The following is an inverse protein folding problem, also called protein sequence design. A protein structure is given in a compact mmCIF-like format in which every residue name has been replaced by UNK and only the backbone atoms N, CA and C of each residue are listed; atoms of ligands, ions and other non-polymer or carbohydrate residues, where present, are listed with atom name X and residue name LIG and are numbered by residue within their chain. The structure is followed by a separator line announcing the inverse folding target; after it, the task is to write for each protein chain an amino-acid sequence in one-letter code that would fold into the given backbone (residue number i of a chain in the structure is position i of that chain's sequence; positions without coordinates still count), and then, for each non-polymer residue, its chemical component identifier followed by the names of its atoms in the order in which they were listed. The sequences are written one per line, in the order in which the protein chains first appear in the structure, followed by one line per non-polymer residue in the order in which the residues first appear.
data_IF_712899453780
#
_entry.id   IF_712899453780
#
_cell.length_a   1.000
_cell.length_b   1.000
_cell.length_c   1.000
_cell.angle_alpha   90.00
_cell.angle_beta   90.00
_cell.angle_gamma   90.00
#
_symmetry.space_group_name_H-M   'P 1'
#
loop_
_entity.id
_entity.type
_entity.pdbx_description
1 polymer ?
#
# COMPACT_ATOMS: atom_id res chain seq x y z
N UNK A 1 28.92 4.67 4.64
CA UNK A 1 27.77 5.02 3.89
C UNK A 1 26.66 6.11 4.49
N UNK A 2 27.15 7.53 4.34
CA UNK A 2 26.36 8.14 5.11
C UNK A 2 24.59 7.69 5.40
N UNK A 3 24.11 7.62 6.78
CA UNK A 3 22.62 7.37 7.11
C UNK A 3 21.71 8.31 6.71
N UNK A 4 22.26 9.51 6.21
CA UNK A 4 21.10 10.35 6.32
C UNK A 4 22.13 11.35 4.97
N UNK A 5 20.87 12.08 4.19
CA UNK A 5 21.04 13.10 2.70
C UNK A 5 20.03 14.32 3.12
N UNK A 6 20.47 15.33 2.54
CA UNK A 6 19.69 16.27 2.15
C UNK A 6 19.28 16.65 0.60
N UNK A 7 18.29 16.60 0.15
CA UNK A 7 17.82 16.99 -1.35
C UNK A 7 18.11 17.49 -1.65
N UNK A 8 18.67 18.31 -2.60
CA UNK A 8 19.21 19.68 -3.60
C UNK A 8 18.12 20.27 -3.63
N UNK A 9 17.16 19.68 -4.52
CA UNK A 9 16.09 20.25 -4.65
C UNK A 9 15.17 20.86 -3.66
N UNK A 10 14.48 19.91 -3.15
CA UNK A 10 13.53 20.10 -2.04
C UNK A 10 14.08 20.61 -0.85
N UNK A 11 15.40 20.57 -0.19
CA UNK A 11 15.53 20.81 1.02
C UNK A 11 15.28 19.64 2.51
N UNK A 12 14.83 18.44 1.94
CA UNK A 12 13.97 17.69 2.79
C UNK A 12 15.38 16.86 3.04
N UNK A 13 14.91 16.38 4.82
CA UNK A 13 16.19 15.45 4.96
C UNK A 13 15.77 13.77 4.95
N UNK A 14 16.87 12.64 4.55
CA UNK A 14 16.30 11.77 4.15
C UNK A 14 16.97 10.72 5.56
N UNK A 15 16.76 9.96 6.01
CA UNK A 15 17.50 8.78 6.56
C UNK A 15 16.98 7.55 5.34
N UNK A 16 18.49 6.90 5.11
CA UNK A 16 18.43 6.04 3.92
C UNK A 16 17.46 4.72 3.67
N UNK A 17 17.69 4.21 4.99
CA UNK A 17 16.11 3.15 5.02
C UNK A 17 14.83 3.69 4.92
N UNK A 18 14.54 4.70 5.61
CA UNK A 18 13.45 5.43 5.11
C UNK A 18 13.20 5.91 3.99
N UNK A 19 13.86 6.30 3.09
CA UNK A 19 13.86 6.84 1.93
C UNK A 19 14.06 5.47 0.83
N UNK A 20 14.17 4.27 0.63
CA UNK A 20 14.20 2.96 0.24
C UNK A 20 13.18 2.45 0.33
N UNK A 21 12.20 2.61 1.92
CA UNK A 21 10.72 1.51 2.08
C UNK A 21 9.86 2.67 1.45
N UNK A 22 10.02 3.98 1.25
CA UNK A 22 9.54 4.92 0.88
C UNK A 22 9.14 4.85 -0.94
N UNK A 23 10.55 4.61 -1.63
CA UNK A 23 10.51 4.05 -2.98
C UNK A 23 9.76 2.60 -2.92
N UNK A 24 10.10 2.06 -2.51
CA UNK A 24 9.29 0.47 -2.27
C UNK A 24 7.62 0.58 -2.58
N UNK A 25 7.55 0.93 -1.47
CA UNK A 25 6.31 1.19 -1.26
C UNK A 25 5.55 2.23 -2.08
N UNK A 26 6.32 3.35 -2.71
CA UNK A 26 5.86 4.02 -3.65
C UNK A 26 5.05 3.62 -5.54
N UNK A 27 6.82 2.73 -5.31
CA UNK A 27 6.86 2.05 -6.60
C UNK A 27 5.32 0.74 -7.01
N UNK A 28 5.16 -0.15 -5.80
CA UNK A 28 4.30 -1.24 -5.58
C UNK A 28 3.10 -0.55 -5.83
N UNK A 29 2.93 0.95 -4.97
CA UNK A 29 1.39 1.78 -5.60
C UNK A 29 1.06 2.02 -6.46
N UNK A 30 2.42 2.35 -7.46
CA UNK A 30 2.20 2.63 -9.14
C UNK A 30 1.57 1.52 -9.73
N UNK A 31 2.60 0.54 -9.20
CA UNK A 31 1.99 -0.59 -10.23
C UNK A 31 0.49 -0.87 -9.59
N UNK A 32 0.56 -1.33 -8.73
CA UNK A 32 -1.29 -1.55 -8.12
C UNK A 32 -2.19 -0.42 -8.79
N UNK A 33 -2.51 0.39 -9.01
CA UNK A 33 -2.59 1.52 -9.90
C UNK A 33 -2.52 1.22 -11.22
N UNK A 34 -1.51 0.61 -11.86
CA UNK A 34 -1.61 0.52 -13.65
C UNK A 34 -2.56 -0.65 -13.54
N UNK A 35 -2.23 -2.06 -12.85
CA UNK A 35 -3.18 -3.03 -12.65
C UNK A 35 -4.28 -2.81 -12.78
N UNK A 36 -4.81 -1.90 -11.56
CA UNK A 36 -6.43 -1.84 -11.40
C UNK A 36 -6.72 -0.50 -12.28
N UNK A 37 -5.89 0.22 -12.88
CA UNK A 37 -6.89 0.92 -14.55
C UNK A 37 -6.88 -0.06 -15.18
N UNK A 38 -6.19 -0.87 -16.03
CA UNK A 38 -6.01 -1.68 -16.54
C UNK A 38 -7.25 -2.41 -16.80
N UNK A 39 -7.72 -2.88 -15.63
CA UNK A 39 -8.83 -3.82 -15.30
C UNK A 39 -9.93 -2.77 -15.57
N UNK A 40 -9.64 -1.63 -14.86
CA UNK A 40 -11.09 -0.65 -14.74
C UNK A 40 -11.22 -0.07 -16.24
N UNK A 41 -10.47 -0.09 -17.20
CA UNK A 41 -10.50 0.18 -18.79
C UNK A 41 -11.56 -1.20 -19.40
N UNK A 42 -11.19 -2.29 -18.77
CA UNK A 42 -11.97 -3.84 -19.30
C UNK A 42 -13.55 -3.84 -18.69
N UNK A 43 -13.41 -3.36 -17.27
CA UNK A 43 -15.07 -3.52 -16.47
C UNK A 43 -15.40 -2.15 -17.62
N UNK A 44 -15.01 -0.60 -17.87
CA UNK A 44 -15.76 0.42 -18.53
C UNK A 44 -16.39 -0.32 -20.22
N UNK A 45 -15.21 -0.91 -20.72
CA UNK A 45 -15.62 -0.94 -21.78
C UNK A 45 -16.50 -2.72 -22.10
N UNK A 46 -16.70 -3.39 -21.06
CA UNK A 46 -17.64 -4.35 -21.27
C UNK A 46 -18.92 -3.85 -20.77
N UNK A 47 -18.67 -2.60 -19.94
CA UNK A 47 -20.44 -2.38 -20.08
C UNK A 47 -20.92 -1.18 -20.23
N UNK A 48 -19.69 -0.75 -21.48
CA UNK A 48 -20.34 0.57 -22.65
C UNK A 48 -21.64 -0.26 -23.69
N UNK A 49 -22.79 0.20 -24.06
CA UNK A 49 -23.50 -0.54 -24.56
C UNK A 49 -23.02 -0.62 -26.39
N UNK A 50 -22.05 -0.28 -26.64
CA UNK A 50 -21.35 -0.69 -28.17
C UNK A 50 -20.55 -1.59 -27.82
N UNK A 51 -19.87 -1.68 -26.71
CA UNK A 51 -18.54 -2.37 -27.09
C UNK A 51 -19.25 -3.42 -25.60
N UNK A 52 -18.60 -5.04 -25.71
CA UNK A 52 -18.75 -5.91 -24.45
C UNK A 52 -17.72 -6.89 -24.36
N UNK A 53 -16.62 -6.37 -24.29
CA UNK A 53 -15.26 -7.23 -24.69
C UNK A 53 -15.13 -8.56 -23.63
N UNK A 54 -15.77 -8.74 -22.63
CA UNK A 54 -15.40 -9.70 -21.46
C UNK A 54 -17.28 -10.42 -21.53
N UNK A 55 -16.56 -11.69 -21.56
CA UNK A 55 -18.16 -12.76 -20.85
C UNK A 55 -18.03 -12.16 -19.53
N UNK A 56 -19.37 -12.73 -18.79
CA UNK A 56 -19.88 -12.69 -17.84
C UNK A 56 -18.84 -12.80 -16.23
N UNK A 57 -18.28 -14.21 -16.95
CA UNK A 57 -17.34 -14.91 -15.72
C UNK A 57 -15.94 -13.77 -15.73
N UNK A 58 -15.49 -13.88 -16.82
CA UNK A 58 -14.28 -12.87 -16.83
C UNK A 58 -14.45 -11.17 -16.06
N UNK A 59 -15.89 -10.99 -16.71
CA UNK A 59 -16.13 -9.32 -16.34
C UNK A 59 -16.13 -9.31 -14.94
N UNK A 60 -16.56 -10.30 -14.07
CA UNK A 60 -16.78 -10.67 -12.56
C UNK A 60 -15.09 -10.61 -12.06
N UNK A 61 -14.46 -11.18 -12.96
CA UNK A 61 -12.74 -11.88 -12.01
C UNK A 61 -12.34 -10.27 -12.12
N UNK A 62 -12.36 -9.78 -13.78
CA UNK A 62 -11.69 -8.31 -13.89
C UNK A 62 -12.49 -7.56 -12.27
N UNK A 63 -13.53 -7.04 -12.25
CA UNK A 63 -14.09 -6.04 -11.40
C UNK A 63 -13.50 -6.74 -10.07
N UNK A 64 -13.52 -7.58 -9.53
CA UNK A 64 -13.05 -7.93 -8.28
C UNK A 64 -11.56 -7.74 -8.11
N UNK A 65 -10.81 -7.94 -9.18
CA UNK A 65 -8.90 -7.72 -9.26
C UNK A 65 -9.23 -6.29 -9.44
N UNK A 66 -9.88 -5.08 -10.26
CA UNK A 66 -10.05 -4.02 -9.99
C UNK A 66 -10.07 -3.47 -8.80
N UNK A 67 -11.38 -3.87 -8.12
CA UNK A 67 -11.76 -3.14 -7.10
C UNK A 67 -10.47 -3.57 -5.43
N UNK A 68 -9.88 -4.38 -5.84
CA UNK A 68 -9.72 -5.01 -4.52
C UNK A 68 -8.02 -3.95 -4.41
N UNK A 69 -7.46 -3.91 -6.07
CA UNK A 69 -6.46 -3.40 -6.36
C UNK A 69 -6.11 -2.08 -6.57
N UNK A 70 -7.27 -1.29 -6.66
CA UNK A 70 -7.86 -0.12 -6.72
C UNK A 70 -7.48 0.45 -5.13
N UNK A 71 -8.83 0.09 -4.27
CA UNK A 71 -9.29 0.13 -3.11
C UNK A 71 -8.51 0.01 -2.07
N UNK A 72 -7.87 -1.05 -2.09
CA UNK A 72 -6.90 -1.72 -0.54
C UNK A 72 -5.78 -1.45 -1.39
N UNK A 73 -4.92 -2.38 -2.82
CA UNK A 73 -3.38 -2.55 -2.45
C UNK A 73 -2.87 -0.92 -2.92
N UNK A 74 -3.50 -0.30 -4.21
CA UNK A 74 -3.07 0.93 -4.31
C UNK A 74 -2.67 2.46 -3.07
N UNK A 75 -4.44 2.47 -2.69
CA UNK A 75 -4.22 2.89 -1.49
C UNK A 75 -3.22 2.79 -0.30
N UNK A 76 -3.65 1.60 0.14
CA UNK A 76 -2.52 1.31 1.23
C UNK A 76 -1.22 1.24 1.17
N UNK A 77 -0.24 0.62 -0.34
CA UNK A 77 0.78 1.30 -0.22
C UNK A 77 1.40 2.03 -0.15
N UNK A 78 0.56 3.33 -1.00
CA UNK A 78 0.83 4.67 -1.30
C UNK A 78 0.85 5.13 0.05
N UNK A 79 -0.19 4.77 1.44
CA UNK A 79 -0.54 5.31 2.53
C UNK A 79 0.99 5.18 3.57
N UNK A 80 1.55 3.90 3.15
CA UNK A 80 2.71 3.48 3.83
C UNK A 80 4.13 4.24 3.29
N UNK A 81 3.79 4.25 2.36
CA UNK A 81 4.75 5.47 1.48
C UNK A 81 4.80 7.01 2.36
N UNK A 82 3.42 7.22 1.94
CA UNK A 82 2.96 8.76 3.29
C UNK A 82 3.50 8.63 4.21
N UNK A 83 3.02 7.42 5.43
CA UNK A 83 3.53 7.33 6.70
C UNK A 83 4.96 7.44 7.26
N UNK A 84 5.98 7.21 6.07
CA UNK A 84 6.81 7.15 6.14
C UNK A 84 7.82 8.80 6.20
N UNK A 85 7.54 9.32 5.01
CA UNK A 85 7.60 10.81 4.98
C UNK A 85 6.91 11.56 6.17
N UNK A 86 5.99 11.48 6.28
CA UNK A 86 5.27 11.97 7.34
C UNK A 86 6.00 11.78 8.65
N UNK A 87 6.56 10.68 9.38
CA UNK A 87 7.42 10.19 10.45
C UNK A 87 8.61 10.61 10.74
N UNK A 88 9.75 10.42 9.40
CA UNK A 88 10.88 10.74 9.25
C UNK A 88 11.24 11.75 8.84
N UNK A 89 10.72 12.05 7.35
CA UNK A 89 11.27 12.81 6.67
C UNK A 89 10.60 14.34 7.23
N UNK A 90 9.77 14.19 7.46
CA UNK A 90 9.12 15.73 7.85
C UNK A 90 9.45 16.16 9.42
N UNK A 91 9.58 15.29 9.87
CA UNK A 91 10.40 15.14 11.50
C UNK A 91 11.67 15.29 11.94
N UNK A 92 12.30 14.58 10.54
CA UNK A 92 13.63 15.01 10.49
C UNK A 92 14.55 13.73 11.50
N UNK A 93 13.65 13.35 11.34
CA UNK A 93 14.64 12.04 12.46
C UNK A 93 14.52 10.42 11.62
N UNK A 94 15.41 9.37 12.18
CA UNK A 94 15.55 8.29 12.10
C UNK A 94 14.26 7.40 11.64
N UNK A 95 14.11 6.55 10.84
CA UNK A 95 13.03 5.73 10.90
C UNK A 95 13.10 4.72 12.05
N UNK A 96 12.27 4.48 13.08
CA UNK A 96 11.85 3.20 13.67
C UNK A 96 12.18 1.92 13.53
N UNK A 97 12.80 1.24 14.07
CA UNK A 97 13.04 -0.46 13.31
C UNK A 97 12.60 -0.63 11.83
N UNK A 98 14.02 -0.14 10.78
CA UNK A 98 13.67 -0.19 9.57
C UNK A 98 13.71 -1.87 8.85
N UNK A 99 14.40 -2.66 10.17
CA UNK A 99 14.36 -4.23 9.64
C UNK A 99 12.75 -4.47 9.25
N UNK A 100 11.74 -4.01 10.26
CA UNK A 100 10.67 -4.67 10.42
C UNK A 100 9.66 -3.71 9.32
N UNK A 101 10.15 -2.55 8.63
CA UNK A 101 9.60 -2.11 7.18
C UNK A 101 9.76 -2.78 6.22
N UNK A 102 10.53 -3.47 6.06
CA UNK A 102 10.72 -4.46 5.05
C UNK A 102 10.10 -5.98 5.05
N UNK A 103 9.76 -6.18 6.48
CA UNK A 103 8.98 -7.28 7.04
C UNK A 103 7.08 -7.26 6.46
N UNK A 104 6.89 -5.48 6.60
CA UNK A 104 6.28 -4.85 5.90
C UNK A 104 5.91 -4.84 5.45
N UNK A 105 6.88 -4.37 4.41
CA UNK A 105 6.62 -4.40 2.42
C UNK A 105 6.69 -5.89 1.99
N UNK A 106 7.18 -7.00 2.47
CA UNK A 106 7.12 -7.66 2.31
C UNK A 106 5.74 -8.83 2.42
N UNK A 107 5.14 -8.69 3.73
CA UNK A 107 4.12 -9.39 3.52
C UNK A 107 2.52 -8.74 2.92
N UNK A 108 3.15 -7.34 2.78
CA UNK A 108 1.96 -6.42 2.01
C UNK A 108 1.95 -7.00 0.48
N UNK A 109 3.36 -7.07 -0.01
CA UNK A 109 3.74 -7.35 -1.39
C UNK A 109 2.92 -9.15 -2.00
N UNK A 110 3.57 -10.15 -0.78
CA UNK A 110 3.23 -11.70 -0.86
C UNK A 110 1.81 -11.66 -0.69
N UNK A 111 1.02 -10.84 -0.07
CA UNK A 111 -0.39 -10.80 0.46
C UNK A 111 -1.26 -9.92 -0.55
N UNK A 112 -0.60 -8.78 -1.70
CA UNK A 112 -1.03 -8.47 -3.24
C UNK A 112 -1.03 -9.59 -4.20
N UNK A 113 -0.09 -9.96 -4.19
CA UNK A 113 0.23 -11.35 -5.42
C UNK A 113 -1.09 -12.38 -5.10
N UNK A 114 -0.70 -12.92 -3.70
CA UNK A 114 -1.52 -14.30 -3.28
C UNK A 114 -3.25 -14.13 -3.32
N UNK A 115 -3.52 -13.22 -3.14
CA UNK A 115 -5.00 -12.28 -3.26
C UNK A 115 -4.98 -12.20 -5.25
N UNK A 116 -3.76 -11.67 -6.05
CA UNK A 116 -4.30 -11.68 -7.27
C UNK A 116 -4.29 -12.78 -7.97
N UNK A 117 -3.39 -13.44 -7.55
CA UNK A 117 -3.40 -15.17 -8.17
C UNK A 117 -4.70 -16.05 -7.88
N UNK A 118 -5.12 -15.85 -6.60
CA UNK A 118 -6.83 -16.29 -6.29
C UNK A 118 -7.87 -16.08 -6.72
N UNK A 119 -7.39 -14.11 -7.17
CA UNK A 119 -8.89 -14.33 -8.36
C UNK A 119 -8.55 -14.53 -9.55
N UNK A 120 -7.33 -14.59 -10.13
CA UNK A 120 -7.04 -15.27 -12.00
C UNK A 120 -6.85 -16.23 -11.67
N UNK A 121 -6.96 -17.16 -10.94
CA UNK A 121 -7.55 -18.99 -11.16
C UNK A 121 -9.16 -19.17 -11.28
N UNK A 122 -9.70 -18.15 -11.37
CA UNK A 122 -11.24 -17.93 -11.46
C UNK A 122 -12.56 -18.55 -10.52
N UNK A 123 -11.63 -18.41 -9.22
CA UNK A 123 -12.83 -19.43 -8.10
C UNK A 123 -12.90 -18.36 -7.01
N UNK A 124 -12.04 -16.55 -7.53
CA UNK A 124 -12.92 -15.83 -6.34
C UNK A 124 -13.38 -14.81 -6.59
N UNK A 125 -13.90 -15.12 -7.97
CA UNK A 125 -14.55 -13.61 -8.05
C UNK A 125 -16.03 -12.97 -7.38
N UNK A 126 -15.41 -12.52 -6.07
CA UNK A 126 -16.51 -12.42 -4.64
C UNK A 126 -16.67 -10.84 -4.91
N UNK A 127 -16.05 -9.85 -5.79
CA UNK A 127 -16.31 -8.51 -5.77
C UNK A 127 -15.68 -7.96 -4.52
N UNK A 128 -15.44 -6.71 -4.41
CA UNK A 128 -14.55 -6.04 -3.26
C UNK A 128 -14.69 -6.17 -1.74
N UNK A 129 -16.46 -6.26 -2.09
CA UNK A 129 -16.73 -6.48 -0.75
C UNK A 129 -16.78 -8.07 0.32
N UNK A 130 -16.66 -8.92 -0.85
CA UNK A 130 -16.64 -10.32 -0.48
C UNK A 130 -18.17 -10.88 0.29
N UNK A 131 -19.02 -10.53 0.07
CA UNK A 131 -20.16 -10.80 0.61
C UNK A 131 -20.41 -12.59 0.80
N UNK A 132 -20.84 -13.38 2.59
CA UNK A 132 -20.43 -14.41 2.66
C UNK A 132 -21.16 -15.24 1.77
N UNK A 133 -22.15 -15.09 1.21
CA UNK A 133 -22.93 -16.29 0.42
C UNK A 133 -22.32 -16.72 -0.87
N UNK A 134 -21.22 -15.85 -1.19
CA UNK A 134 -19.64 -15.93 -2.61
C UNK A 134 -18.60 -16.63 -1.91
N UNK A 135 -18.07 -17.35 -1.84
CA UNK A 135 -17.02 -17.86 -1.19
C UNK A 135 -15.44 -17.59 -1.91
N UNK A 136 -14.61 -17.65 -1.85
CA UNK A 136 -13.22 -17.20 -2.69
C UNK A 136 -12.71 -18.27 -2.10
N UNK A 137 -11.52 -18.87 -2.81
CA UNK A 137 -10.30 -19.75 -2.27
C UNK A 137 -9.63 -19.27 -0.75
N UNK A 138 -9.29 -20.58 0.24
CA UNK A 138 -8.64 -19.58 1.24
C UNK A 138 -7.78 -19.40 1.26
N UNK A 139 -6.92 -19.16 0.28
CA UNK A 139 -5.44 -18.46 -0.13
C UNK A 139 -6.01 -16.84 -1.14
N UNK A 140 -7.42 -16.80 -0.99
CA UNK A 140 -7.75 -15.04 -0.96
C UNK A 140 -7.58 -14.53 -0.03
N UNK A 141 -8.05 -15.44 1.38
CA UNK A 141 -8.44 -14.82 2.36
C UNK A 141 -6.72 -14.46 3.28
N UNK A 142 -6.39 -15.78 3.23
CA UNK A 142 -5.12 -15.31 3.38
C UNK A 142 -4.34 -14.26 3.00
N UNK A 143 -4.13 -14.06 1.83
CA UNK A 143 -3.45 -13.48 1.14
C UNK A 143 -4.08 -11.89 1.54
N UNK A 144 -5.38 -11.84 1.74
CA UNK A 144 -5.72 -10.28 2.16
C UNK A 144 -4.95 -10.17 4.18
N UNK A 145 -4.91 -11.32 4.61
CA UNK A 145 -4.72 -10.96 6.27
C UNK A 145 -3.50 -11.04 6.17
N UNK A 146 -2.53 -11.39 5.01
CA UNK A 146 -0.95 -11.00 4.60
C UNK A 146 -0.49 -9.31 4.81
N UNK A 147 -1.66 -9.06 4.28
CA UNK A 147 -1.37 -7.49 3.99
C UNK A 147 -1.47 -6.62 4.76
N UNK A 148 -2.64 -6.91 5.52
CA UNK A 148 -3.22 -6.46 6.47
C UNK A 148 -2.32 -6.41 7.78
N UNK A 149 -1.91 -7.84 8.13
CA UNK A 149 -0.70 -7.49 8.84
C UNK A 149 0.20 -6.76 8.71
N UNK A 150 1.36 -6.84 7.67
CA UNK A 150 2.16 -5.67 7.37
C UNK A 150 1.53 -4.80 6.92
N UNK A 151 0.44 -3.99 6.48
CA UNK A 151 0.05 -2.52 6.74
C UNK A 151 -0.06 -2.36 8.57
N UNK A 152 -0.90 -3.17 9.46
CA UNK A 152 -0.62 -2.84 10.77
C UNK A 152 0.64 -2.68 11.36
N UNK A 153 2.11 -3.79 10.91
CA UNK A 153 3.84 -3.38 11.44
C UNK A 153 3.96 -2.28 11.01
N UNK A 154 3.16 -1.45 9.89
CA UNK A 154 3.71 -0.15 9.20
C UNK A 154 3.22 0.64 9.70
N UNK A 155 1.71 1.37 10.77
CA UNK A 155 1.49 1.48 11.59
C UNK A 155 2.19 1.64 12.87
N UNK A 156 2.81 1.08 13.29
CA UNK A 156 3.64 0.44 14.74
C UNK A 156 4.57 1.08 13.98
N UNK A 157 5.28 1.19 13.01
CA UNK A 157 6.31 1.58 12.93
C UNK A 157 6.67 3.20 12.85
N UNK A 158 5.45 3.64 11.91
CA UNK A 158 5.09 5.18 12.29
C UNK A 158 5.03 5.99 13.74
N UNK A 159 3.98 5.22 14.57
CA UNK A 159 3.75 5.05 15.81
C UNK A 159 5.24 5.17 16.31
N UNK A 160 6.01 4.36 16.61
CA UNK A 160 7.32 4.07 17.12
C UNK A 160 8.75 5.38 16.35
N UNK A 161 8.53 5.48 15.18
CA UNK A 161 9.41 7.00 14.95
C UNK A 161 8.56 8.34 15.41
N UNK A 162 7.72 8.24 15.50
CA UNK A 162 7.20 9.84 16.28
C UNK A 162 7.74 9.77 17.82
N UNK A 163 7.55 8.34 18.50
CA UNK A 163 8.86 8.76 20.31
C UNK A 163 9.91 8.63 19.55
N UNK A 164 10.86 7.99 18.52
CA UNK A 164 11.66 8.55 18.08
C UNK A 164 12.07 10.35 17.94
N UNK A 165 11.18 10.67 17.26
CA UNK A 165 11.28 11.78 16.84
C UNK A 165 11.10 13.36 18.07
N UNK A 166 10.26 12.37 19.14
CA UNK A 166 10.46 12.70 20.33
C UNK A 166 11.71 13.12 21.10
N UNK A 167 12.05 11.50 21.55
CA UNK A 167 13.21 11.19 21.52
C UNK A 167 14.48 12.67 21.76
N UNK A 168 14.58 12.17 19.87
CA UNK A 168 16.05 13.13 19.42
C UNK A 168 15.90 14.50 19.28
N UNK A 169 14.36 15.02 20.01
CA UNK A 169 14.02 16.33 20.10
C UNK A 169 14.01 17.19 18.90
N UNK A 170 13.75 16.49 18.10
CA UNK A 170 13.83 16.32 16.22
C UNK A 170 13.07 17.88 15.93
N UNK A 171 11.97 18.37 16.29
CA UNK A 171 10.75 19.36 16.75
C UNK A 171 10.89 20.14 17.67
N UNK A 172 10.14 21.47 17.57
CA UNK A 172 9.99 22.00 19.02
C UNK A 172 8.14 21.99 18.70
N UNK A 173 6.97 22.32 19.14
CA UNK A 173 5.64 22.79 19.30
C UNK A 173 4.83 21.82 19.19
N UNK A 174 4.19 21.87 17.93
CA UNK A 174 3.13 20.86 17.26
C UNK A 174 3.90 20.43 16.41
N UNK A 175 3.77 19.26 15.49
CA UNK A 175 4.28 18.22 14.72
C UNK A 175 3.51 19.14 13.28
N UNK A 176 4.20 18.89 12.37
CA UNK A 176 3.54 19.35 11.12
C UNK A 176 2.05 18.98 10.36
N UNK A 177 1.11 19.77 9.91
CA UNK A 177 -0.02 18.99 9.43
C UNK A 177 -0.20 17.66 9.13
N UNK A 178 0.56 17.48 8.27
CA UNK A 178 0.66 16.08 7.32
C UNK A 178 1.34 15.33 8.19
N UNK A 179 1.97 15.55 9.38
CA UNK A 179 2.38 14.27 9.96
C UNK A 179 1.01 14.25 11.05
N UNK A 180 0.05 15.42 11.64
CA UNK A 180 -1.23 15.44 12.22
C UNK A 180 -2.28 14.37 11.54
N UNK A 181 -1.95 14.85 9.99
CA UNK A 181 -3.21 13.94 9.69
C UNK A 181 -2.65 12.23 9.12
N UNK A 182 -1.88 11.85 9.16
CA UNK A 182 -1.24 10.89 9.45
C UNK A 182 -1.38 10.09 10.98
N UNK A 183 -1.75 10.37 11.64
CA UNK A 183 -2.00 10.01 13.28
C UNK A 183 -3.28 9.87 13.07
#
# INVERSE_FOLDING_TARGET
MAQFRTCPDTGLYFHKSAESLIKANAVAAAVALLVAGLLGLLVVLTRWQAVHLLPADQFYMALTAHGIDALIFWIIFFEMAVLYVASSVLLRCRLATPAWGWVQFLLMLVGAVMTNVAIFQGSSSVMMTSYVPMQAAPHFYLGLILFAVGALIGCFIFFGTLVVAKQEKSYEGSIPLVTFGAV
#
